data_IF_160902963704
#
_entry.id   IF_160902963704
#
_cell.length_a   1.000
_cell.length_b   1.000
_cell.length_c   1.000
_cell.angle_alpha   90.00
_cell.angle_beta   90.00
_cell.angle_gamma   90.00
#
_symmetry.space_group_name_H-M   'P 1'
#
loop_
_entity.id
_entity.type
_entity.pdbx_description
1 polymer ?
#
# COMPACT_ATOMS: atom_id res chain seq x y z
N UNK A 1 21.06 -16.76 10.39
CA UNK A 1 21.35 -15.29 9.45
C UNK A 1 19.86 -14.90 8.98
N UNK A 2 19.83 -13.88 9.31
CA UNK A 2 18.18 -13.07 9.61
C UNK A 2 17.84 -13.68 7.76
N UNK A 3 16.94 -14.32 7.37
CA UNK A 3 16.65 -14.89 5.81
C UNK A 3 15.36 -13.15 5.59
N UNK A 4 15.82 -12.48 4.75
CA UNK A 4 15.61 -11.38 3.84
C UNK A 4 14.14 -11.70 3.30
N UNK A 5 13.50 -11.25 4.02
CA UNK A 5 11.89 -11.53 3.80
C UNK A 5 11.62 -10.79 1.58
N UNK A 6 10.84 -11.54 0.93
CA UNK A 6 10.89 -10.89 -0.51
C UNK A 6 9.67 -10.25 0.05
N UNK A 7 9.66 -9.54 -1.15
CA UNK A 7 8.55 -8.52 -1.47
C UNK A 7 7.38 -9.10 -1.17
N UNK A 8 7.08 -10.54 -1.88
CA UNK A 8 5.75 -11.31 -1.82
C UNK A 8 5.33 -11.45 -0.14
N UNK A 9 6.72 -12.18 0.31
CA UNK A 9 6.66 -12.14 1.95
C UNK A 9 5.87 -11.00 2.65
N UNK A 10 6.69 -9.82 2.13
CA UNK A 10 6.12 -8.36 3.05
C UNK A 10 4.64 -7.90 2.48
N UNK A 11 4.35 -8.10 1.51
CA UNK A 11 3.01 -8.18 0.86
C UNK A 11 1.71 -8.87 1.97
N UNK A 12 2.24 -10.42 1.49
CA UNK A 12 1.48 -11.11 2.10
C UNK A 12 1.17 -10.96 3.77
N UNK A 13 2.60 -10.41 4.57
CA UNK A 13 2.37 -10.00 6.10
C UNK A 13 1.21 -8.99 5.62
N UNK A 14 2.02 -7.74 5.08
CA UNK A 14 0.97 -6.51 5.35
C UNK A 14 -0.66 -6.80 4.65
N UNK A 15 -0.79 -7.30 3.99
CA UNK A 15 -2.35 -7.96 3.65
C UNK A 15 -3.33 -8.57 4.65
N UNK A 16 -2.65 -9.32 4.95
CA UNK A 16 -3.20 -9.91 6.89
C UNK A 16 -3.47 -8.72 8.12
N UNK A 17 -2.80 -7.96 7.50
CA UNK A 17 -2.59 -7.08 9.06
C UNK A 17 -3.75 -6.15 8.50
N UNK A 18 -3.67 -5.79 6.92
CA UNK A 18 -5.12 -4.52 7.08
C UNK A 18 -6.40 -5.12 6.37
N UNK A 19 -6.13 -6.32 6.68
CA UNK A 19 -7.62 -7.00 6.33
C UNK A 19 -8.07 -7.30 8.21
N UNK A 20 -7.48 -7.52 9.27
CA UNK A 20 -7.37 -7.80 10.25
C UNK A 20 -7.67 -6.65 10.95
N UNK A 21 -7.58 -5.37 10.52
CA UNK A 21 -7.35 -4.19 11.47
C UNK A 21 -8.00 -2.47 10.92
N UNK A 22 -8.57 -1.87 11.55
CA UNK A 22 -8.62 -0.25 10.91
C UNK A 22 -6.99 -0.18 10.42
N UNK A 23 -7.05 1.13 9.72
CA UNK A 23 -5.39 1.68 9.78
C UNK A 23 -5.65 2.65 9.63
N UNK A 24 -4.62 4.28 9.65
CA UNK A 24 -4.65 5.22 9.19
C UNK A 24 -3.90 4.69 8.15
N UNK A 25 -3.80 6.33 7.00
CA UNK A 25 -3.13 6.22 5.69
C UNK A 25 -1.38 6.53 5.85
N UNK A 26 -1.10 6.76 7.06
CA UNK A 26 0.49 6.66 7.11
C UNK A 26 0.74 5.69 7.30
N UNK A 27 -0.12 4.61 8.30
CA UNK A 27 0.64 3.26 8.42
C UNK A 27 0.40 2.22 7.31
N UNK A 28 -0.40 2.32 6.50
CA UNK A 28 -0.74 2.02 5.02
C UNK A 28 0.88 2.43 4.30
N UNK A 29 1.03 3.95 4.13
CA UNK A 29 2.43 3.90 3.41
C UNK A 29 3.23 3.25 3.91
N UNK A 30 3.73 3.80 5.51
CA UNK A 30 4.78 2.62 6.28
C UNK A 30 4.83 1.76 5.43
N UNK A 31 3.97 0.54 5.72
CA UNK A 31 4.08 -1.11 4.98
C UNK A 31 3.99 -1.04 3.95
N UNK A 32 3.70 0.22 2.70
CA UNK A 32 3.92 0.01 1.26
C UNK A 32 5.06 0.01 1.03
N UNK A 33 5.89 1.23 1.80
CA UNK A 33 7.34 1.73 1.55
C UNK A 33 8.27 0.52 1.60
N UNK A 34 8.06 -0.23 2.49
CA UNK A 34 8.43 -1.34 2.85
C UNK A 34 9.27 -2.36 1.55
N UNK A 35 8.25 -2.44 0.75
CA UNK A 35 8.02 -3.56 -0.31
C UNK A 35 8.81 -2.44 -1.69
N UNK A 36 10.38 -3.28 -2.43
CA UNK A 36 10.52 -2.34 -3.30
C UNK A 36 9.94 -1.96 -4.51
N UNK A 37 8.93 -3.43 -5.32
CA UNK A 37 8.21 -3.10 -6.43
C UNK A 37 6.69 -2.42 -5.97
N UNK A 38 7.27 -1.12 -7.18
CA UNK A 38 5.58 -0.43 -6.76
C UNK A 38 4.25 -1.39 -7.34
N UNK A 39 4.57 -2.49 -7.88
CA UNK A 39 3.21 -2.80 -8.54
C UNK A 39 2.55 -3.88 -7.44
N UNK A 40 3.31 -4.46 -6.46
CA UNK A 40 3.56 -5.21 -5.21
C UNK A 40 2.55 -3.69 -4.12
N UNK A 41 3.58 -2.81 -4.02
CA UNK A 41 3.26 -1.59 -3.77
C UNK A 41 1.26 -1.06 -3.99
N UNK A 42 1.02 -1.29 -5.13
CA UNK A 42 0.08 -0.85 -5.40
C UNK A 42 -1.64 -1.62 -5.49
N UNK A 43 -0.87 -2.92 -5.14
CA UNK A 43 -1.70 -3.98 -4.63
C UNK A 43 -1.74 -3.98 -3.32
N UNK A 44 -1.45 -3.70 -2.40
CA UNK A 44 -1.47 -3.70 -0.92
C UNK A 44 -2.16 -2.05 -0.71
N UNK A 45 -2.12 -1.11 -1.12
CA UNK A 45 -2.79 -0.18 -1.30
C UNK A 45 -4.02 0.27 -1.67
N UNK A 46 -4.08 -0.87 -2.70
CA UNK A 46 -5.56 -1.00 -3.11
C UNK A 46 -6.67 -2.26 -2.35
N UNK A 47 -5.65 -3.15 -1.56
CA UNK A 47 -6.29 -3.76 -0.30
C UNK A 47 -6.63 -2.97 0.77
N UNK A 48 -5.85 -2.44 1.03
CA UNK A 48 -6.26 -1.37 2.65
C UNK A 48 -6.83 -0.50 2.32
N UNK A 49 -7.09 0.17 1.06
CA UNK A 49 -8.21 1.50 1.19
C UNK A 49 -9.50 1.24 1.71
N UNK A 50 -10.20 -0.04 1.58
CA UNK A 50 -11.48 -0.12 2.40
C UNK A 50 -11.39 -0.51 4.00
N UNK A 51 -10.64 -0.79 4.42
CA UNK A 51 -9.78 -0.54 5.79
C UNK A 51 -9.25 0.60 6.44
N UNK A 52 -8.89 1.90 5.99
CA UNK A 52 -8.37 3.09 5.89
C UNK A 52 -9.67 4.18 6.87
N UNK A 53 -9.27 4.40 7.56
CA UNK A 53 -9.94 5.36 8.50
C UNK A 53 -10.21 6.77 8.13
N UNK A 54 -8.81 6.99 7.60
CA UNK A 54 -9.00 8.39 7.22
C UNK A 54 -8.66 8.62 5.78
N UNK A 55 -9.68 7.87 5.04
CA UNK A 55 -9.56 7.77 3.65
C UNK A 55 -9.61 9.37 2.96
N UNK A 56 -9.56 10.24 3.40
CA UNK A 56 -9.52 11.71 2.61
C UNK A 56 -8.01 12.24 2.43
N UNK A 57 -7.28 11.59 3.44
CA UNK A 57 -5.93 11.20 3.62
C UNK A 57 -5.06 10.49 2.76
N UNK A 58 -5.95 9.91 1.91
CA UNK A 58 -5.18 8.26 1.08
C UNK A 58 -4.34 9.02 0.29
N UNK A 59 -5.12 9.99 -0.92
CA UNK A 59 -4.20 10.69 -1.63
C UNK A 59 -2.69 10.81 -1.40
N UNK A 60 -2.32 11.24 -0.13
CA UNK A 60 -0.83 11.10 0.24
C UNK A 60 0.09 9.92 -0.44
N UNK A 61 -0.70 8.67 -0.13
CA UNK A 61 -0.37 7.48 -0.73
C UNK A 61 1.05 7.51 -1.82
N UNK A 62 0.26 8.37 -2.89
CA UNK A 62 0.74 8.66 -4.31
C UNK A 62 2.15 8.93 -4.18
N UNK A 63 2.70 9.27 -3.51
CA UNK A 63 4.22 9.19 -3.27
C UNK A 63 4.79 7.45 -2.86
N UNK A 64 4.33 6.95 -2.74
CA UNK A 64 5.03 5.66 -3.31
C UNK A 64 5.43 5.21 -4.34
N UNK A 65 4.96 5.78 -5.61
CA UNK A 65 4.85 5.82 -7.22
C UNK A 65 5.93 6.79 -7.36
N UNK A 66 6.73 6.36 -8.43
CA UNK A 66 7.55 6.96 -9.80
C UNK A 66 7.06 6.88 -10.91
N UNK A 67 7.01 6.00 -11.07
CA UNK A 67 6.65 4.97 -12.12
C UNK A 67 5.31 5.79 -12.82
N UNK A 68 4.98 6.66 -13.85
CA UNK A 68 3.21 7.08 -14.52
C UNK A 68 2.62 6.45 -14.58
N UNK A 69 2.85 4.44 -14.71
CA UNK A 69 1.84 3.82 -14.80
C UNK A 69 0.87 3.56 -13.41
N UNK A 70 1.84 3.35 -12.67
CA UNK A 70 1.29 3.05 -11.56
C UNK A 70 0.87 4.47 -10.41
N UNK A 71 1.35 5.39 -10.90
CA UNK A 71 0.35 6.91 -10.57
C UNK A 71 -0.74 6.99 -10.48
N UNK A 72 -0.78 6.82 -11.92
CA UNK A 72 -1.98 6.72 -12.48
C UNK A 72 -3.33 5.44 -12.44
N UNK A 73 -2.81 4.15 -12.16
CA UNK A 73 -3.30 3.46 -11.78
C UNK A 73 -4.13 3.80 -10.36
N UNK A 74 -3.09 4.11 -9.91
CA UNK A 74 -3.41 4.40 -8.08
C UNK A 74 -4.78 5.58 -8.52
N UNK A 75 -4.72 6.50 -9.00
CA UNK A 75 -5.47 7.63 -9.05
C UNK A 75 -6.66 7.26 -9.54
N UNK A 76 -7.24 6.12 -10.28
CA UNK A 76 -7.66 5.43 -10.88
C UNK A 76 -8.90 4.45 -10.13
N UNK A 77 -7.76 4.16 -8.93
CA UNK A 77 -8.63 3.30 -8.10
C UNK A 77 -9.31 4.35 -6.89
N UNK A 78 -8.78 5.40 -6.68
CA UNK A 78 -9.21 6.62 -5.38
C UNK A 78 -10.53 7.71 -5.65
N UNK A 79 -10.96 6.99 -7.00
CA UNK A 79 -12.32 8.17 -7.56
C UNK A 79 -12.64 8.64 -6.45
N UNK A 80 -12.96 10.12 -6.17
CA UNK A 80 -13.71 10.89 -5.29
C UNK A 80 -14.92 11.26 -6.04
#
# INVERSE_FOLDING_TARGET
MEQAKTDKDKLAIAQKLVSNNCVNTDQVIELASLIGKEELRLELVRKAFSRTIDYRNYHRALNLFQKDASKQAFRAMIKW
#
